data_IF_049535141027
#
_entry.id   IF_049535141027
#
_cell.length_a   1.000
_cell.length_b   1.000
_cell.length_c   1.000
_cell.angle_alpha   90.00
_cell.angle_beta   90.00
_cell.angle_gamma   90.00
#
_symmetry.space_group_name_H-M   'P 1'
#
loop_
_entity.id
_entity.type
_entity.pdbx_description
1 polymer ?
#
# COMPACT_ATOMS: atom_id res chain seq x y z
N UNK A 1 38.17 -26.17 29.26
CA UNK A 1 37.05 -26.79 29.90
C UNK A 1 35.61 -27.31 28.74
N UNK A 2 36.02 -28.28 28.78
CA UNK A 2 35.13 -28.75 27.36
C UNK A 2 33.39 -29.24 27.78
N UNK A 3 32.77 -28.65 26.71
CA UNK A 3 31.57 -29.20 26.16
C UNK A 3 30.57 -29.94 27.46
N UNK A 4 29.24 -29.96 27.47
CA UNK A 4 28.18 -31.03 26.79
C UNK A 4 26.94 -30.42 26.28
N UNK A 5 26.33 -30.29 25.10
CA UNK A 5 25.62 -30.68 24.68
C UNK A 5 24.24 -31.80 25.21
N UNK A 6 23.43 -31.34 25.47
CA UNK A 6 22.70 -33.01 25.67
C UNK A 6 20.75 -32.41 25.20
N UNK A 7 20.33 -33.10 24.48
CA UNK A 7 19.02 -32.72 23.85
C UNK A 7 17.73 -33.22 24.96
N UNK A 8 16.78 -32.54 24.02
CA UNK A 8 15.09 -32.37 24.49
C UNK A 8 14.67 -33.52 24.76
N UNK A 9 13.81 -34.37 25.64
CA UNK A 9 12.75 -35.46 25.77
C UNK A 9 11.34 -35.16 24.69
N UNK A 10 10.92 -35.48 23.67
CA UNK A 10 10.01 -36.01 23.30
C UNK A 10 9.24 -37.28 23.93
N UNK A 11 8.13 -37.09 24.65
CA UNK A 11 7.38 -38.41 25.22
C UNK A 11 5.77 -37.78 24.89
N UNK A 12 4.53 -37.75 24.34
CA UNK A 12 3.53 -37.99 24.12
C UNK A 12 2.83 -39.02 25.22
N UNK A 13 1.59 -38.73 25.43
CA UNK A 13 1.07 -39.70 26.37
C UNK A 13 -0.70 -39.25 26.65
N UNK A 14 -1.65 -39.67 26.12
CA UNK A 14 -2.56 -39.60 25.93
C UNK A 14 -3.46 -39.35 27.46
N UNK A 15 -4.10 -38.41 28.40
CA UNK A 15 -4.42 -38.52 29.36
C UNK A 15 -6.12 -38.05 28.98
N UNK A 16 -7.04 -39.19 29.23
CA UNK A 16 -8.90 -38.76 29.04
C UNK A 16 -8.93 -38.59 30.08
N UNK A 17 -10.03 -37.40 30.01
CA UNK A 17 -10.90 -37.16 31.49
C UNK A 17 -12.33 -37.70 31.25
N UNK A 18 -12.47 -38.85 32.06
CA UNK A 18 -13.90 -39.19 32.02
C UNK A 18 -14.11 -39.02 33.85
N UNK A 19 -14.75 -38.75 34.65
CA UNK A 19 -16.05 -37.63 34.77
C UNK A 19 -16.62 -37.84 35.98
N UNK A 20 -16.89 -36.40 35.90
CA UNK A 20 -18.04 -36.66 37.40
C UNK A 20 -19.17 -35.53 36.84
N UNK A 21 -20.42 -35.53 36.81
CA UNK A 21 -21.25 -34.51 36.80
C UNK A 21 -21.54 -34.30 38.76
N UNK A 22 -22.39 -33.54 38.72
CA UNK A 22 -24.12 -33.39 38.82
C UNK A 22 -25.29 -32.63 37.86
N UNK A 23 -26.34 -33.53 38.03
CA UNK A 23 -27.37 -32.89 37.44
C UNK A 23 -28.37 -31.56 36.79
N UNK A 24 -29.22 -31.25 35.92
CA UNK A 24 -29.64 -30.57 35.55
C UNK A 24 -30.75 -29.62 36.15
N UNK A 25 -30.68 -28.02 35.77
CA UNK A 25 -31.32 -27.01 35.81
C UNK A 25 -32.07 -26.46 34.53
N UNK A 26 -32.99 -25.87 34.65
CA UNK A 26 -34.06 -25.29 33.85
C UNK A 26 -33.45 -24.70 33.07
N UNK A 27 -34.09 -24.67 31.29
CA UNK A 27 -34.25 -23.80 30.07
C UNK A 27 -34.75 -22.49 30.74
N UNK A 28 -34.05 -21.70 29.65
CA UNK A 28 -35.16 -20.20 29.61
C UNK A 28 -33.70 -19.29 29.63
N UNK A 29 -33.59 -18.33 28.30
CA UNK A 29 -34.13 -16.85 28.75
C UNK A 29 -32.65 -16.08 27.86
N UNK A 30 -32.34 -16.10 26.84
CA UNK A 30 -31.42 -14.99 26.03
C UNK A 30 -30.65 -14.19 27.34
N UNK A 31 -29.80 -14.07 26.60
CA UNK A 31 -28.69 -12.59 27.68
C UNK A 31 -27.09 -12.75 26.92
N UNK A 32 -27.08 -12.88 25.69
CA UNK A 32 -25.75 -12.38 25.15
C UNK A 32 -25.06 -11.22 25.57
N UNK A 33 -23.92 -11.33 27.05
CA UNK A 33 -23.11 -10.39 27.26
C UNK A 33 -22.50 -10.11 25.62
N UNK A 34 -22.51 -8.89 25.55
CA UNK A 34 -21.31 -8.40 23.99
C UNK A 34 -20.66 -8.22 24.77
N UNK A 35 -19.68 -8.03 25.04
CA UNK A 35 -18.47 -7.08 25.41
C UNK A 35 -18.41 -5.84 24.41
N UNK A 36 -18.63 -4.91 24.83
CA UNK A 36 -18.24 -4.09 23.80
C UNK A 36 -16.80 -3.40 23.90
N UNK A 37 -16.07 -2.81 23.00
CA UNK A 37 -14.51 -2.42 23.10
C UNK A 37 -14.55 -0.89 23.24
N UNK A 38 -14.00 -0.31 24.07
CA UNK A 38 -13.95 0.92 24.10
C UNK A 38 -12.80 1.47 23.43
N UNK A 39 -12.80 2.58 22.30
CA UNK A 39 -11.42 2.96 21.88
C UNK A 39 -10.76 3.83 22.97
N UNK A 40 -9.67 3.20 23.06
CA UNK A 40 -8.25 3.80 23.45
C UNK A 40 -7.84 4.36 21.94
N UNK A 41 -7.75 6.10 22.19
CA UNK A 41 -7.33 6.71 21.23
C UNK A 41 -6.53 6.14 20.16
N UNK A 42 -6.85 6.91 18.85
CA UNK A 42 -5.62 7.36 18.12
C UNK A 42 -5.74 6.77 16.37
N UNK A 43 -6.28 6.32 15.93
CA UNK A 43 -6.49 5.51 14.43
C UNK A 43 -7.86 5.62 13.41
N UNK A 44 -7.59 6.00 12.60
CA UNK A 44 -8.24 6.39 11.52
C UNK A 44 -9.63 5.59 11.03
N UNK A 45 -11.23 6.01 11.06
CA UNK A 45 -11.79 5.30 10.92
C UNK A 45 -11.61 4.44 9.20
N UNK A 46 -11.04 3.19 9.17
CA UNK A 46 -11.79 2.51 7.85
C UNK A 46 -12.94 2.28 7.27
N UNK A 47 -13.63 3.17 6.41
CA UNK A 47 -14.74 2.78 6.04
C UNK A 47 -14.63 1.79 4.62
N UNK A 48 -14.82 0.48 5.24
CA UNK A 48 -15.10 -0.16 3.81
C UNK A 48 -16.41 -0.22 3.27
N UNK A 49 -16.30 -0.03 1.97
CA UNK A 49 -17.59 0.52 1.05
C UNK A 49 -17.18 -0.77 0.08
N UNK A 50 -18.43 -1.85 0.31
CA UNK A 50 -18.23 -2.86 -0.92
C UNK A 50 -18.96 -2.75 -2.01
N UNK A 51 -17.78 -2.75 -3.07
CA UNK A 51 -18.28 -2.55 -4.71
C UNK A 51 -18.31 -4.25 -5.29
N UNK A 52 -18.79 -4.66 -6.09
CA UNK A 52 -18.88 -6.11 -6.58
C UNK A 52 -18.13 -5.96 -7.73
N UNK A 53 -17.21 -7.08 -7.96
CA UNK A 53 -16.36 -7.61 -8.99
C UNK A 53 -14.57 -7.37 -9.38
N UNK A 54 -14.08 -8.34 -8.42
CA UNK A 54 -12.92 -8.49 -8.99
C UNK A 54 -11.83 -7.72 -9.98
N UNK A 55 -10.87 -7.07 -9.32
CA UNK A 55 -9.89 -6.53 -9.91
C UNK A 55 -9.07 -5.90 -8.20
N UNK A 56 -7.70 -5.81 -8.78
CA UNK A 56 -7.11 -5.20 -7.91
C UNK A 56 -6.21 -4.01 -8.64
N UNK A 57 -7.73 -3.14 -8.26
CA UNK A 57 -7.45 -1.90 -8.36
C UNK A 57 -6.96 -1.37 -7.32
N UNK A 58 -5.30 -0.71 -7.19
CA UNK A 58 -4.65 0.09 -5.71
C UNK A 58 -6.02 0.96 -6.14
N UNK A 59 -6.87 1.24 -5.33
CA UNK A 59 -7.33 3.05 -4.99
C UNK A 59 -6.49 3.58 -4.14
N UNK A 60 -6.02 4.48 -5.11
CA UNK A 60 -5.07 5.41 -4.56
C UNK A 60 -5.96 6.37 -3.93
N UNK A 61 -5.25 6.36 -2.34
CA UNK A 61 -6.09 7.69 -1.50
C UNK A 61 -6.16 8.99 -1.73
N UNK A 62 -7.04 9.66 -2.15
CA UNK A 62 -6.94 10.82 -2.43
C UNK A 62 -5.95 11.27 -1.79
N UNK A 63 -4.78 12.27 -2.57
CA UNK A 63 -3.52 13.05 -1.73
C UNK A 63 -4.21 14.03 -1.15
N UNK A 64 -3.98 14.18 0.10
CA UNK A 64 -4.11 15.39 0.60
C UNK A 64 -3.78 16.64 -0.48
N UNK A 65 -5.26 17.78 0.00
CA UNK A 65 -4.25 19.10 -1.06
C UNK A 65 -3.26 19.71 -1.18
N UNK A 66 -2.37 19.36 -0.08
CA UNK A 66 -0.90 20.09 -0.38
C UNK A 66 0.21 19.11 -1.00
N UNK A 67 -0.03 17.70 -1.35
CA UNK A 67 0.99 16.99 -1.72
C UNK A 67 0.33 16.67 -3.53
N UNK A 68 -1.06 17.06 -3.59
CA UNK A 68 -1.46 16.49 -4.53
C UNK A 68 -0.71 17.35 -6.17
N UNK A 69 -0.54 18.31 -6.15
CA UNK A 69 0.47 18.80 -6.77
C UNK A 69 1.19 18.93 -7.46
N UNK A 70 1.97 18.27 -6.46
CA UNK A 70 3.51 17.32 -6.42
C UNK A 70 3.74 16.08 -7.13
N UNK A 71 2.29 15.31 -6.55
CA UNK A 71 2.52 13.74 -7.47
C UNK A 71 1.71 13.88 -8.97
N UNK A 72 0.79 15.22 -9.21
CA UNK A 72 0.35 15.55 -10.61
C UNK A 72 1.90 15.70 -11.23
N UNK A 73 2.57 16.64 -10.56
CA UNK A 73 3.68 17.02 -11.56
C UNK A 73 4.54 15.71 -12.04
N UNK A 74 5.14 14.99 -10.80
CA UNK A 74 5.65 13.53 -11.33
C UNK A 74 5.48 12.98 -12.12
N UNK A 75 4.33 12.42 -11.94
CA UNK A 75 3.38 11.31 -12.96
C UNK A 75 3.29 12.04 -14.03
N UNK A 76 3.62 13.65 -14.54
CA UNK A 76 3.33 14.27 -15.82
C UNK A 76 4.79 14.66 -16.19
N UNK A 77 6.15 14.40 -15.46
CA UNK A 77 7.59 13.90 -15.83
C UNK A 77 7.64 13.31 -16.43
N UNK A 78 6.99 11.91 -15.24
CA UNK A 78 7.47 10.43 -15.88
C UNK A 78 6.85 10.04 -17.26
N UNK A 79 5.72 10.77 -17.22
CA UNK A 79 5.08 9.94 -19.21
C UNK A 79 6.25 10.93 -19.89
N UNK A 80 6.11 11.91 -19.33
CA UNK A 80 7.44 12.77 -20.68
C UNK A 80 8.36 12.63 -21.16
N UNK A 81 8.86 11.81 -19.79
CA UNK A 81 10.19 10.94 -20.13
C UNK A 81 9.77 9.07 -21.05
N UNK A 82 8.94 8.85 -20.76
CA UNK A 82 8.31 7.68 -20.90
C UNK A 82 8.56 8.04 -22.52
N UNK A 83 7.12 8.82 -22.77
CA UNK A 83 7.44 9.45 -24.57
C UNK A 83 8.70 9.88 -25.11
N UNK A 84 9.40 10.44 -24.39
CA UNK A 84 10.80 10.99 -25.35
C UNK A 84 11.68 9.39 -25.34
N UNK A 85 11.72 8.08 -24.16
CA UNK A 85 12.42 7.10 -24.71
C UNK A 85 11.93 6.16 -25.61
N UNK A 86 10.75 5.99 -25.57
CA UNK A 86 9.43 5.25 -27.01
C UNK A 86 9.90 6.14 -28.33
N UNK A 87 9.93 7.32 -28.35
CA UNK A 87 10.12 8.69 -29.69
C UNK A 87 11.96 7.93 -30.09
N UNK A 88 12.90 7.83 -28.98
CA UNK A 88 14.06 7.12 -29.18
C UNK A 88 14.20 5.67 -29.84
N UNK A 89 13.33 5.09 -29.34
CA UNK A 89 13.67 3.70 -29.89
C UNK A 89 12.56 3.85 -31.12
N UNK A 90 11.68 4.42 -31.49
CA UNK A 90 10.87 4.45 -32.85
C UNK A 90 12.34 4.88 -33.60
N UNK A 91 13.04 5.99 -34.10
CA UNK A 91 14.41 6.06 -34.28
C UNK A 91 14.93 5.52 -34.49
N UNK A 92 15.73 4.32 -33.58
CA UNK A 92 16.63 3.61 -33.64
C UNK A 92 16.14 2.17 -33.62
N UNK A 93 15.18 1.82 -33.94
CA UNK A 93 14.45 0.31 -34.39
C UNK A 93 13.09 0.62 -35.60
N UNK A 94 13.09 0.98 -36.64
CA UNK A 94 12.39 1.05 -37.23
C UNK A 94 11.85 0.19 -38.04
N UNK A 95 12.23 -1.33 -37.82
CA UNK A 95 11.47 -2.47 -38.34
C UNK A 95 11.13 -2.92 -37.45
N UNK A 96 10.74 -1.87 -36.22
CA UNK A 96 9.99 -2.71 -35.30
C UNK A 96 7.98 -2.99 -35.60
N UNK A 97 7.79 -4.17 -35.69
CA UNK A 97 6.53 -3.96 -35.74
C UNK A 97 5.33 -3.41 -34.66
N UNK A 98 4.16 -3.39 -35.45
CA UNK A 98 3.49 -2.15 -34.10
C UNK A 98 3.04 -3.10 -33.07
N UNK A 99 2.77 -4.39 -33.12
CA UNK A 99 2.21 -4.78 -31.96
C UNK A 99 3.07 -5.24 -31.13
N UNK A 100 4.56 -5.58 -31.75
CA UNK A 100 5.54 -5.59 -30.74
C UNK A 100 6.30 -3.64 -29.82
N UNK A 101 5.82 -2.67 -30.72
CA UNK A 101 5.76 -1.29 -30.02
C UNK A 101 4.38 -1.04 -29.47
N UNK A 102 3.93 -1.81 -29.05
CA UNK A 102 2.40 -1.47 -28.28
C UNK A 102 2.92 -2.02 -26.98
N UNK A 103 3.27 -3.53 -27.17
CA UNK A 103 3.99 -4.18 -26.10
C UNK A 103 5.24 -3.88 -25.26
N UNK A 104 5.64 -2.87 -25.64
CA UNK A 104 7.00 -1.65 -25.44
C UNK A 104 6.43 -0.74 -24.38
N UNK A 105 5.29 0.05 -25.49
CA UNK A 105 4.99 1.12 -24.29
C UNK A 105 3.96 0.59 -23.27
N UNK A 106 3.26 -0.11 -23.01
CA UNK A 106 2.54 -1.15 -22.04
C UNK A 106 3.47 -1.34 -21.26
N UNK A 107 4.54 -1.98 -21.41
CA UNK A 107 6.03 -2.40 -20.34
C UNK A 107 6.28 -1.22 -19.69
N UNK A 108 6.52 0.23 -20.85
CA UNK A 108 7.21 1.35 -19.88
C UNK A 108 5.67 1.96 -19.20
N UNK A 109 5.03 1.52 -19.53
CA UNK A 109 3.84 2.16 -18.43
C UNK A 109 3.72 1.06 -16.84
N UNK A 110 3.65 0.31 -17.38
CA UNK A 110 3.72 -0.59 -16.28
C UNK A 110 5.00 -0.16 -15.14
N UNK A 111 6.22 -0.42 -15.79
CA UNK A 111 7.43 0.08 -15.26
C UNK A 111 7.33 1.38 -14.41
N UNK A 112 6.88 2.72 -14.94
CA UNK A 112 6.57 3.84 -14.69
C UNK A 112 5.76 4.02 -13.31
N UNK A 113 4.67 3.10 -13.62
CA UNK A 113 3.65 3.22 -12.63
C UNK A 113 4.14 2.00 -11.27
N UNK A 114 4.61 1.23 -11.59
CA UNK A 114 5.48 0.44 -10.56
C UNK A 114 6.48 1.36 -9.60
N UNK A 115 7.12 2.03 -10.36
CA UNK A 115 8.39 2.91 -9.86
C UNK A 115 7.53 4.04 -9.23
N UNK A 116 6.96 4.49 -9.35
CA UNK A 116 6.11 5.45 -8.81
C UNK A 116 4.90 5.21 -8.05
N UNK A 117 4.42 4.51 -7.48
CA UNK A 117 3.53 3.36 -6.23
C UNK A 117 4.37 3.88 -5.31
N UNK A 118 5.58 3.49 -5.00
CA UNK A 118 6.46 3.56 -3.91
C UNK A 118 6.83 4.72 -3.54
N UNK A 119 7.04 5.74 -4.12
CA UNK A 119 7.25 7.46 -3.58
C UNK A 119 6.33 8.19 -3.46
N UNK A 120 4.94 7.67 -4.56
CA UNK A 120 3.68 8.63 -3.98
C UNK A 120 2.68 8.18 -2.65
N UNK A 121 2.90 6.61 -2.29
CA UNK A 121 2.45 5.98 -0.91
C UNK A 121 3.22 6.72 0.32
N UNK A 122 5.15 6.54 -0.23
CA UNK A 122 5.37 7.72 1.03
C UNK A 122 5.18 8.96 0.82
N UNK A 123 4.78 9.86 0.31
CA UNK A 123 4.44 11.46 0.23
C UNK A 123 2.92 11.31 0.57
N UNK A 124 2.08 10.13 0.39
CA UNK A 124 0.53 10.89 0.62
C UNK A 124 0.20 10.27 2.29
N UNK A 125 1.22 8.97 2.86
CA UNK A 125 1.33 8.70 4.34
C UNK A 125 2.11 9.68 4.72
N UNK A 126 2.52 10.84 4.52
CA UNK A 126 2.92 12.22 5.71
C UNK A 126 2.46 12.90 5.72
N UNK A 127 1.37 13.30 4.80
CA UNK A 127 1.18 14.56 3.85
C UNK A 127 0.10 15.20 4.64
N UNK A 128 -0.25 14.45 6.24
CA UNK A 128 -0.87 15.56 6.89
C UNK A 128 0.61 15.79 8.43
N UNK A 129 1.50 16.06 7.78
CA UNK A 129 2.65 16.06 8.78
C UNK A 129 3.87 16.89 8.17
N UNK A 130 4.33 17.98 9.41
CA UNK A 130 5.21 18.42 8.79
C UNK A 130 6.34 17.91 7.88
N UNK A 131 6.80 16.87 7.95
CA UNK A 131 7.22 15.65 7.27
C UNK A 131 7.07 15.86 6.01
N UNK A 132 5.81 15.57 5.72
CA UNK A 132 4.95 15.89 4.29
C UNK A 132 5.50 16.95 3.12
N UNK A 133 5.74 18.10 3.58
CA UNK A 133 5.91 19.19 3.31
C UNK A 133 7.72 18.84 3.15
N UNK A 134 8.64 18.80 3.68
CA UNK A 134 9.98 18.28 3.31
C UNK A 134 10.34 17.31 2.59
N UNK A 135 9.31 15.97 2.52
CA UNK A 135 9.32 15.43 1.22
C UNK A 135 8.91 15.99 -0.02
N UNK A 136 7.61 16.75 0.04
CA UNK A 136 7.01 17.21 -1.59
C UNK A 136 8.28 17.89 -1.86
N UNK A 137 9.19 18.80 -0.99
CA UNK A 137 10.11 19.81 -1.27
C UNK A 137 11.46 18.81 -1.84
N UNK A 138 11.33 17.75 -0.83
CA UNK A 138 12.41 16.89 -1.70
C UNK A 138 12.24 16.13 -3.13
N UNK A 139 11.42 16.03 -3.69
CA UNK A 139 10.73 15.39 -4.78
C UNK A 139 10.70 16.47 -5.78
N UNK A 140 10.40 17.77 -4.94
CA UNK A 140 10.03 18.95 -6.29
C UNK A 140 12.03 18.60 -6.88
N UNK A 141 13.32 18.67 -6.31
CA UNK A 141 14.12 19.20 -5.92
C UNK A 141 14.69 17.91 -6.98
N UNK A 142 14.52 16.36 -6.64
CA UNK A 142 15.23 14.92 -7.01
C UNK A 142 14.54 14.94 -8.29
N UNK A 143 13.29 15.60 -8.57
CA UNK A 143 13.20 15.03 -10.12
C UNK A 143 12.64 16.45 -10.59
N UNK A 144 13.36 17.73 -10.52
CA UNK A 144 13.10 19.02 -11.33
C UNK A 144 11.65 19.17 -11.21
N UNK A 145 11.51 19.33 -10.82
CA UNK A 145 9.76 19.42 -11.20
C UNK A 145 8.85 20.80 -11.06
N UNK A 146 8.98 21.48 -11.94
CA UNK A 146 8.25 22.74 -12.27
C UNK A 146 6.96 22.94 -11.45
N UNK A 147 7.42 23.64 -10.63
CA UNK A 147 6.11 24.06 -9.23
C UNK A 147 5.72 25.34 -10.23
N UNK A 148 4.11 25.51 -9.91
CA UNK A 148 3.24 26.85 -10.24
C UNK A 148 4.26 27.06 -9.07
N UNK A 149 4.38 28.34 -8.95
CA UNK A 149 5.08 29.20 -7.52
C UNK A 149 3.28 29.43 -7.17
N UNK A 150 3.95 29.10 -5.63
CA UNK A 150 3.03 29.84 -5.19
C UNK A 150 2.08 31.60 -4.68
N UNK A 151 0.88 31.28 -5.27
CA UNK A 151 0.57 32.67 -5.27
C UNK A 151 1.19 33.57 -4.14
N UNK A 152 1.76 34.69 -4.18
CA UNK A 152 1.95 35.24 -3.25
C UNK A 152 0.38 36.31 -2.80
N UNK A 153 0.19 36.64 -2.34
CA UNK A 153 -0.78 37.30 -1.52
C UNK A 153 -1.03 37.22 0.05
#
# INVERSE_FOLDING_TARGET
MTADLIPPPVLGGRRRYMGIGPAPGPRGGRGRITTVPVPRNGHAAVTTVPGPRGGRGTITAPATPRVAPVVTALRRKAAAVADAELGRLASRAPGLDDSARDEVRDTVQRVVEAFLDGPITRVTRHADSPLGDRYADALRTLFALEGQPGGTA
#
